data_IF_300773759101
#
_entry.id   IF_300773759101
#
_cell.length_a   1.000
_cell.length_b   1.000
_cell.length_c   1.000
_cell.angle_alpha   90.00
_cell.angle_beta   90.00
_cell.angle_gamma   90.00
#
_symmetry.space_group_name_H-M   'P 1'
#
loop_
_entity.id
_entity.type
_entity.pdbx_description
1 polymer ?
#
# COMPACT_ATOMS: atom_id res chain seq x y z
N UNK A 1 46.32 2.33 25.08
CA UNK A 1 45.06 0.77 26.00
C UNK A 1 43.88 1.84 25.50
N UNK A 2 43.25 3.07 24.90
CA UNK A 2 42.43 3.57 24.71
C UNK A 2 41.39 3.47 23.95
N UNK A 3 42.12 3.28 22.75
CA UNK A 3 41.54 3.08 21.28
C UNK A 3 41.10 1.68 21.44
N UNK A 4 41.31 0.61 21.93
CA UNK A 4 40.14 -0.57 22.21
C UNK A 4 39.11 -0.62 22.78
N UNK A 5 38.98 0.36 23.89
CA UNK A 5 38.17 0.53 24.49
C UNK A 5 37.07 1.57 23.72
N UNK A 6 37.36 2.67 23.36
CA UNK A 6 36.16 2.43 22.58
C UNK A 6 35.60 2.32 21.31
N UNK A 7 36.59 1.63 20.75
CA UNK A 7 35.85 0.59 19.57
C UNK A 7 34.62 -0.37 19.84
N UNK A 8 34.97 -0.62 21.24
CA UNK A 8 34.25 -2.04 21.88
C UNK A 8 32.70 -0.87 22.24
N UNK A 9 33.06 0.30 23.00
CA UNK A 9 32.02 0.71 23.47
C UNK A 9 31.11 1.39 21.87
N UNK A 10 32.11 1.82 20.83
CA UNK A 10 31.13 2.45 19.82
C UNK A 10 30.29 1.26 18.87
N UNK A 11 30.91 -0.11 18.91
CA UNK A 11 30.56 -1.17 17.70
C UNK A 11 29.21 -1.77 18.86
N UNK A 12 29.76 -1.52 20.42
CA UNK A 12 28.51 -2.18 20.71
C UNK A 12 26.85 -1.13 20.98
N UNK A 13 26.88 0.05 20.99
CA UNK A 13 25.95 1.32 20.85
C UNK A 13 25.43 1.08 19.35
N UNK A 14 26.54 0.96 18.54
CA UNK A 14 26.09 0.63 17.06
C UNK A 14 24.77 -0.57 17.01
N UNK A 15 25.38 -1.77 17.56
CA UNK A 15 24.48 -2.91 17.30
C UNK A 15 23.50 -3.01 17.78
N UNK A 16 23.27 -2.71 19.40
CA UNK A 16 22.84 -1.70 20.23
C UNK A 16 21.55 -1.44 19.36
N UNK A 17 21.33 -0.31 18.59
CA UNK A 17 20.85 0.72 17.91
C UNK A 17 20.31 -0.27 16.46
N UNK A 18 20.98 -0.65 15.91
CA UNK A 18 20.21 -1.84 14.75
C UNK A 18 19.15 -2.80 15.35
N UNK A 19 19.46 -3.39 16.37
CA UNK A 19 18.64 -4.30 16.97
C UNK A 19 17.26 -3.79 17.48
N UNK A 20 17.64 -2.53 17.90
CA UNK A 20 16.08 -1.74 18.82
C UNK A 20 15.51 -1.43 17.50
N UNK A 21 16.08 -0.98 16.68
CA UNK A 21 15.29 -0.27 15.74
C UNK A 21 14.74 -1.59 14.81
N UNK A 22 14.76 -2.89 14.13
CA UNK A 22 14.50 -3.81 13.84
C UNK A 22 13.41 -4.58 14.74
N UNK A 23 13.76 -4.50 15.78
CA UNK A 23 12.83 -4.61 17.24
C UNK A 23 11.51 -4.02 17.00
N UNK A 24 11.32 -2.81 16.84
CA UNK A 24 10.34 -1.59 16.24
C UNK A 24 9.69 -1.39 15.51
N UNK A 25 10.53 -2.12 14.35
CA UNK A 25 10.01 -2.03 13.27
C UNK A 25 9.30 -3.84 12.66
N UNK A 26 9.33 -4.70 13.82
CA UNK A 26 8.58 -5.85 14.02
C UNK A 26 7.56 -6.03 14.49
N UNK A 27 7.70 -4.87 15.43
CA UNK A 27 6.77 -4.48 16.16
C UNK A 27 5.86 -3.91 15.51
N UNK A 28 6.03 -2.38 14.89
CA UNK A 28 5.12 -1.79 13.88
C UNK A 28 4.27 -2.71 13.34
N UNK A 29 4.85 -3.20 12.41
CA UNK A 29 4.58 -4.74 11.25
C UNK A 29 3.68 -5.12 12.12
N UNK A 30 3.57 -6.02 12.75
CA UNK A 30 2.87 -6.76 13.65
C UNK A 30 1.57 -6.00 13.94
N UNK A 31 1.64 -4.66 14.51
CA UNK A 31 -0.02 -3.88 14.95
C UNK A 31 -0.36 -3.69 13.47
N UNK A 32 0.61 -3.00 12.47
CA UNK A 32 -0.32 -2.87 11.34
C UNK A 32 -1.12 -3.72 10.53
N UNK A 33 -0.22 -5.07 10.90
CA UNK A 33 -1.00 -6.18 10.31
C UNK A 33 -1.69 -7.09 10.54
N UNK A 34 -1.76 -7.05 12.40
CA UNK A 34 -2.90 -7.19 13.06
C UNK A 34 -4.00 -5.90 13.56
N UNK A 35 -3.25 -4.75 12.99
CA UNK A 35 -4.79 -3.83 13.19
C UNK A 35 -5.80 -4.33 12.31
N UNK A 36 -5.79 -5.49 11.66
CA UNK A 36 -6.63 -5.42 10.28
C UNK A 36 -7.88 -6.79 10.55
N UNK A 37 -8.18 -7.06 11.50
CA UNK A 37 -9.81 -7.89 11.60
C UNK A 37 -11.13 -7.30 11.09
N UNK A 38 -11.80 -7.60 10.37
CA UNK A 38 -13.55 -7.25 10.85
C UNK A 38 -13.87 -5.90 9.01
N UNK A 39 -13.54 -6.14 7.87
CA UNK A 39 -13.59 -5.01 6.63
C UNK A 39 -14.06 -6.25 6.15
N UNK A 40 -15.11 -5.51 4.97
CA UNK A 40 -15.73 -5.84 4.13
C UNK A 40 -14.82 -6.56 2.40
N UNK A 41 -13.50 -6.17 3.20
CA UNK A 41 -12.24 -6.82 1.94
C UNK A 41 -11.33 -8.14 2.77
N UNK A 42 -12.44 -8.74 3.49
CA UNK A 42 -11.47 -9.93 4.10
C UNK A 42 -12.51 -11.05 3.63
N UNK A 43 -12.29 -12.04 3.45
CA UNK A 43 -12.22 -13.90 3.31
C UNK A 43 -11.52 -14.60 3.86
N UNK A 44 -12.43 -16.34 4.61
CA UNK A 44 -11.54 -17.13 5.01
C UNK A 44 -12.08 -17.05 6.59
N UNK A 45 -11.23 -17.61 7.24
CA UNK A 45 -11.41 -17.81 8.80
C UNK A 45 -10.58 -16.97 9.80
N UNK A 46 -11.38 -15.88 10.66
CA UNK A 46 -10.59 -15.17 11.52
C UNK A 46 -9.34 -15.82 12.16
N UNK A 47 -9.53 -16.94 12.58
CA UNK A 47 -8.67 -17.78 13.28
C UNK A 47 -7.70 -18.83 12.35
N UNK A 48 -7.77 -18.63 11.13
CA UNK A 48 -6.58 -19.29 10.07
C UNK A 48 -5.34 -18.82 10.90
N UNK A 49 -4.49 -20.23 10.81
CA UNK A 49 -3.25 -20.17 11.06
C UNK A 49 -2.31 -19.28 9.98
N UNK A 50 -2.51 -19.19 9.09
CA UNK A 50 -2.42 -18.34 7.82
C UNK A 50 -2.81 -17.02 7.00
N UNK A 51 -2.53 -16.28 7.35
CA UNK A 51 -2.95 -14.95 6.83
C UNK A 51 -2.22 -14.02 5.99
N UNK A 52 -2.84 -13.73 4.47
CA UNK A 52 -2.28 -12.86 3.76
C UNK A 52 -3.15 -12.11 4.38
N UNK A 53 -1.94 -10.56 3.69
CA UNK A 53 -2.45 -9.47 3.66
C UNK A 53 -1.85 -8.64 2.53
N UNK A 54 -2.61 -8.30 0.93
CA UNK A 54 -2.62 -8.40 -0.05
C UNK A 54 -2.27 -6.70 -0.73
N UNK A 55 -1.52 -6.15 -0.52
CA UNK A 55 -1.62 -4.78 -1.16
C UNK A 55 -1.46 -4.95 -2.82
N UNK A 56 -2.62 -4.38 -3.21
CA UNK A 56 -2.24 -4.12 -4.63
C UNK A 56 -3.23 -3.32 -5.25
N UNK A 57 -3.11 -3.35 -6.87
CA UNK A 57 -3.37 -2.71 -7.94
C UNK A 57 -4.19 -3.38 -9.13
N UNK A 58 -5.80 -3.22 -9.15
CA UNK A 58 -6.54 -3.48 -9.69
C UNK A 58 -6.07 -3.54 -11.48
N UNK A 59 -5.53 -2.24 -11.77
CA UNK A 59 -4.64 -1.73 -13.37
C UNK A 59 -3.92 -3.13 -13.58
N UNK A 60 -2.96 -3.21 -12.59
CA UNK A 60 -1.80 -3.82 -12.80
C UNK A 60 -1.52 -5.28 -12.96
N UNK A 61 -0.96 -5.78 -14.21
CA UNK A 61 -0.82 -6.90 -14.73
C UNK A 61 -0.49 -7.82 -13.49
N UNK A 62 1.04 -7.04 -13.04
CA UNK A 62 1.32 -8.76 -11.61
C UNK A 62 0.43 -8.83 -10.99
N UNK A 63 -0.42 -7.82 -10.49
CA UNK A 63 -1.61 -8.11 -9.57
C UNK A 63 -2.48 -9.11 -10.00
N UNK A 64 -2.90 -9.41 -11.17
CA UNK A 64 -3.94 -9.99 -11.55
C UNK A 64 -3.19 -11.84 -11.54
N UNK A 65 -1.70 -11.88 -12.05
CA UNK A 65 -0.94 -13.03 -11.70
C UNK A 65 -1.23 -13.61 -9.82
N UNK A 66 -0.83 -12.45 -9.57
CA UNK A 66 -0.88 -12.21 -7.84
C UNK A 66 -2.23 -13.04 -6.76
N UNK A 67 -3.02 -12.26 -7.84
CA UNK A 67 -4.45 -12.90 -7.17
C UNK A 67 -5.01 -14.54 -7.42
N UNK A 68 -4.32 -14.92 -8.47
CA UNK A 68 -4.54 -16.44 -9.16
C UNK A 68 -3.40 -17.16 -8.21
N UNK A 69 -2.33 -16.77 -7.37
CA UNK A 69 -1.54 -17.39 -6.49
C UNK A 69 -2.15 -17.72 -5.28
N UNK A 70 -2.41 -16.27 -4.76
CA UNK A 70 -3.46 -16.00 -3.52
C UNK A 70 -4.98 -17.08 -3.25
N UNK A 71 -5.27 -17.34 -4.59
CA UNK A 71 -6.71 -17.94 -4.59
C UNK A 71 -6.45 -19.35 -4.72
N UNK A 72 -4.90 -19.48 -5.05
CA UNK A 72 -4.54 -21.44 -5.65
C UNK A 72 -4.54 -21.37 -3.93
N UNK A 73 -4.11 -20.45 -3.31
CA UNK A 73 -3.15 -20.90 -1.60
C UNK A 73 -4.90 -20.83 -0.58
N UNK A 74 -5.63 -20.19 -1.09
CA UNK A 74 -6.91 -19.76 -0.67
C UNK A 74 -7.71 -21.16 -0.68
N UNK A 75 -7.67 -21.59 -2.15
CA UNK A 75 -8.67 -22.78 -1.86
C UNK A 75 -8.34 -24.47 -1.46
N UNK A 76 -6.29 -24.33 -1.67
CA UNK A 76 -6.03 -25.40 -0.84
C UNK A 76 -6.40 -25.53 0.30
N UNK A 77 -5.86 -24.63 1.04
CA UNK A 77 -6.06 -24.08 2.95
C UNK A 77 -7.54 -24.17 3.20
N UNK A 78 -8.28 -23.48 2.53
CA UNK A 78 -9.87 -23.64 3.04
C UNK A 78 -10.10 -22.66 4.38
N UNK A 79 -10.24 -23.11 5.64
CA UNK A 79 -10.40 -22.57 7.07
C UNK A 79 -9.11 -22.12 7.43
N UNK A 80 -7.95 -23.04 6.82
CA UNK A 80 -6.45 -22.23 7.50
C UNK A 80 -5.98 -20.95 7.24
N UNK A 81 -6.59 -20.99 5.98
CA UNK A 81 -6.19 -19.38 5.78
C UNK A 81 -7.23 -18.68 5.67
N UNK A 82 -6.53 -17.00 5.91
CA UNK A 82 -7.55 -15.68 6.09
C UNK A 82 -6.68 -15.07 4.47
N UNK A 83 -7.83 -14.13 4.04
CA UNK A 83 -7.16 -12.95 2.80
C UNK A 83 -7.86 -12.25 3.25
N UNK A 84 -6.93 -10.94 3.19
CA UNK A 84 -7.59 -9.69 3.52
C UNK A 84 -6.56 -8.60 2.21
N UNK A 85 -7.44 -7.90 1.66
CA UNK A 85 -6.73 -6.73 0.57
C UNK A 85 -6.63 -5.31 0.57
N UNK A 86 -5.95 -5.33 0.15
CA UNK A 86 -5.39 -3.47 0.57
C UNK A 86 -5.71 -2.88 -0.72
N UNK A 87 -6.15 -1.80 -0.61
CA UNK A 87 -6.08 -1.10 -1.70
C UNK A 87 -4.42 0.05 -1.82
N UNK A 88 -3.42 -0.12 -3.23
CA UNK A 88 -2.36 0.17 -3.06
C UNK A 88 -2.23 0.87 -4.31
N UNK A 89 -3.32 1.75 -5.13
CA UNK A 89 -3.12 2.14 -6.65
C UNK A 89 -1.94 2.99 -7.00
N UNK A 90 -1.38 2.63 -7.62
CA UNK A 90 0.22 3.41 -8.23
C UNK A 90 -0.50 4.59 -9.41
N UNK A 91 0.80 5.28 -9.20
CA UNK A 91 0.14 6.42 -9.81
C UNK A 91 0.73 6.64 -11.38
N UNK A 92 1.22 5.46 -11.69
CA UNK A 92 1.08 4.90 -13.12
C UNK A 92 0.30 4.37 -13.75
N UNK A 93 -0.81 4.32 -12.94
CA UNK A 93 -2.10 3.25 -13.51
C UNK A 93 -3.01 4.38 -13.30
N UNK A 94 -3.64 5.45 -14.38
CA UNK A 94 -4.29 5.87 -14.70
C UNK A 94 -6.22 5.80 -14.03
N UNK A 95 -6.28 4.39 -13.99
CA UNK A 95 -7.61 3.85 -13.79
C UNK A 95 -7.65 2.96 -12.70
N UNK A 96 -6.62 2.86 -11.86
CA UNK A 96 -6.87 2.12 -10.73
C UNK A 96 -7.49 2.93 -9.55
N UNK A 97 -7.29 3.82 -9.28
CA UNK A 97 -8.45 4.40 -8.07
C UNK A 97 -9.33 4.25 -8.86
N UNK A 98 -9.82 4.53 -9.75
CA UNK A 98 -11.40 3.89 -10.18
C UNK A 98 -12.18 3.17 -9.85
N UNK A 99 -11.18 1.98 -10.58
CA UNK A 99 -11.00 0.51 -10.18
C UNK A 99 -11.56 0.46 -8.72
N UNK A 100 -10.49 0.88 -7.99
CA UNK A 100 -10.62 0.86 -6.45
C UNK A 100 -11.93 1.61 -5.49
N UNK A 101 -12.27 2.70 -6.17
CA UNK A 101 -13.67 3.16 -6.20
C UNK A 101 -14.78 2.28 -5.98
N UNK A 102 -15.10 2.38 -7.54
CA UNK A 102 -16.00 1.42 -7.35
C UNK A 102 -15.87 -0.01 -6.77
N UNK A 103 -14.98 -0.54 -6.43
CA UNK A 103 -14.50 -2.11 -5.77
C UNK A 103 -15.33 -1.72 -4.31
N UNK A 104 -14.84 -0.63 -4.12
CA UNK A 104 -15.05 0.21 -2.22
C UNK A 104 -16.67 0.15 -2.31
N UNK A 105 -17.03 0.70 -3.28
CA UNK A 105 -19.16 0.47 -3.26
C UNK A 105 -18.91 -0.84 -3.72
N UNK A 106 -19.06 -1.49 -3.73
CA UNK A 106 -19.61 -3.22 -4.02
C UNK A 106 -19.31 -3.88 -2.92
N UNK A 107 -18.17 -3.82 -2.09
CA UNK A 107 -17.86 -3.89 -0.65
C UNK A 107 -18.78 -3.16 0.35
N UNK A 108 -19.28 -2.26 0.22
CA UNK A 108 -20.97 -1.56 0.88
C UNK A 108 -21.73 -2.30 0.37
N UNK A 109 -21.94 -2.82 -0.19
CA UNK A 109 -23.01 -3.63 -0.80
C UNK A 109 -22.83 -5.06 -0.85
N UNK A 110 -21.81 -5.52 -0.03
CA UNK A 110 -21.30 -7.05 0.56
C UNK A 110 -20.62 -8.02 -0.94
N UNK A 111 -20.64 -7.03 -1.97
CA UNK A 111 -19.77 -7.84 -3.12
C UNK A 111 -18.52 -7.89 -3.78
N UNK A 112 -17.87 -7.12 -2.50
CA UNK A 112 -16.36 -7.04 -2.58
C UNK A 112 -15.77 -7.93 -3.24
N UNK A 113 -15.63 -9.57 -3.15
CA UNK A 113 -14.61 -10.52 -3.73
C UNK A 113 -15.35 -10.89 -5.02
N UNK A 114 -16.75 -10.84 -5.52
CA UNK A 114 -16.77 -10.97 -6.59
C UNK A 114 -16.76 -10.14 -7.68
N UNK A 115 -17.06 -8.89 -6.99
CA UNK A 115 -16.37 -7.70 -8.07
C UNK A 115 -14.71 -7.53 -8.13
N UNK A 116 -14.05 -8.10 -7.36
CA UNK A 116 -12.71 -7.90 -7.57
C UNK A 116 -11.88 -8.57 -8.47
N UNK A 117 -12.95 -10.15 -8.52
CA UNK A 117 -12.79 -11.67 -9.34
C UNK A 117 -13.23 -10.62 -10.88
N UNK A 118 -14.33 -10.12 -10.84
CA UNK A 118 -14.49 -9.58 -12.13
C UNK A 118 -13.64 -8.47 -12.77
N UNK A 119 -13.26 -7.26 -11.75
CA UNK A 119 -11.98 -6.59 -12.18
C UNK A 119 -10.42 -7.39 -13.20
N UNK A 120 -9.95 -8.21 -12.09
CA UNK A 120 -9.06 -9.16 -12.25
C UNK A 120 -9.06 -9.82 -13.85
N UNK A 121 -10.50 -11.00 -13.57
CA UNK A 121 -10.82 -11.50 -14.72
C UNK A 121 -10.59 -10.49 -16.08
N UNK A 122 -11.07 -9.60 -16.22
CA UNK A 122 -11.86 -8.85 -17.33
C UNK A 122 -10.99 -7.60 -17.48
N UNK A 123 -9.75 -7.96 -16.75
CA UNK A 123 -8.29 -6.69 -16.79
C UNK A 123 -8.43 -6.17 -18.35
N UNK A 124 -7.87 -7.27 -19.01
CA UNK A 124 -7.58 -7.15 -20.65
C UNK A 124 -8.41 -6.18 -21.00
N UNK A 125 -9.55 -6.32 -20.77
CA UNK A 125 -10.23 -5.90 -21.53
C UNK A 125 -10.89 -4.07 -21.39
N UNK A 126 -10.69 -3.72 -19.78
CA UNK A 126 -10.72 -2.74 -19.29
C UNK A 126 -9.67 -1.56 -19.23
N UNK A 127 -7.94 -2.14 -19.17
CA UNK A 127 -7.05 -1.87 -18.76
C UNK A 127 -6.52 -0.67 -19.41
N UNK A 128 -6.48 -1.63 -20.72
CA UNK A 128 -5.76 -0.37 -21.96
C UNK A 128 -6.58 0.74 -22.70
N UNK A 129 -7.72 1.02 -22.35
CA UNK A 129 -8.85 1.36 -22.68
C UNK A 129 -8.80 3.20 -22.41
N UNK A 130 -9.67 4.15 -23.43
CA UNK A 130 -9.32 5.40 -23.29
C UNK A 130 -10.21 6.02 -21.89
N UNK A 131 -10.54 5.33 -21.43
CA UNK A 131 -12.28 5.22 -20.18
C UNK A 131 -12.54 4.38 -19.88
N UNK A 132 -12.61 3.51 -18.92
CA UNK A 132 -13.42 2.17 -18.80
C UNK A 132 -14.64 2.40 -17.41
N UNK A 133 -15.00 3.11 -17.16
CA UNK A 133 -15.98 3.94 -16.37
C UNK A 133 -17.23 2.98 -17.01
N UNK A 134 -17.22 2.26 -17.91
CA UNK A 134 -18.90 1.65 -18.22
C UNK A 134 -18.67 0.05 -18.07
N UNK A 135 -17.28 -0.70 -17.97
CA UNK A 135 -16.87 -1.60 -17.77
C UNK A 135 -17.23 -2.31 -16.79
N UNK A 136 -17.09 -0.79 -15.14
CA UNK A 136 -16.95 -1.00 -13.81
C UNK A 136 -18.30 -0.75 -13.84
N UNK A 137 -19.39 0.25 -14.45
CA UNK A 137 -21.04 -0.18 -14.40
C UNK A 137 -21.68 -1.86 -14.73
N UNK A 138 -20.75 -1.92 -15.87
CA UNK A 138 -21.58 -2.84 -16.23
C UNK A 138 -21.34 -4.23 -15.42
N UNK A 139 -20.14 -4.37 -14.51
CA UNK A 139 -19.64 -5.45 -13.85
C UNK A 139 -20.86 -4.71 -12.19
N UNK A 140 -21.26 -4.15 -11.99
CA UNK A 140 -22.05 -3.88 -10.78
C UNK A 140 -23.44 -4.27 -11.30
N UNK A 141 -23.84 -4.05 -12.36
CA UNK A 141 -25.20 -4.69 -13.40
C UNK A 141 -25.04 -6.11 -13.34
N UNK A 142 -24.00 -6.83 -13.63
CA UNK A 142 -23.84 -8.03 -13.39
C UNK A 142 -23.84 -8.84 -12.22
N UNK A 143 -23.54 -8.06 -11.09
CA UNK A 143 -23.57 -8.66 -9.56
C UNK A 143 -24.86 -8.24 -9.38
N UNK A 144 -25.92 -7.39 -10.03
CA UNK A 144 -27.30 -7.39 -9.38
C UNK A 144 -26.98 -5.92 -8.70
N UNK A 145 -26.10 -5.16 -8.34
CA UNK A 145 -26.02 -3.96 -7.53
C UNK A 145 -26.53 -2.57 -7.46
N UNK A 146 -27.25 -2.32 -6.44
CA UNK A 146 -27.87 -1.27 -6.33
C UNK A 146 -27.59 0.21 -7.05
N UNK A 147 -27.68 0.14 -8.39
CA UNK A 147 -26.61 1.24 -8.94
C UNK A 147 -26.55 2.74 -8.38
N UNK A 148 -27.89 2.75 -7.77
CA UNK A 148 -28.23 3.89 -7.26
C UNK A 148 -27.56 4.56 -6.19
N UNK A 149 -27.62 3.74 -5.23
CA UNK A 149 -25.99 3.62 -3.88
C UNK A 149 -24.89 3.81 -4.52
N UNK A 150 -24.67 3.14 -5.82
CA UNK A 150 -23.20 3.33 -6.05
C UNK A 150 -22.95 4.84 -7.27
N UNK A 151 -23.97 5.35 -7.40
CA UNK A 151 -23.43 7.04 -7.84
C UNK A 151 -23.19 7.41 -6.56
N UNK A 152 -24.07 7.59 -5.75
CA UNK A 152 -23.29 8.57 -4.16
C UNK A 152 -22.08 7.98 -3.77
N UNK A 153 -21.99 6.43 -3.57
CA UNK A 153 -21.11 5.64 -3.16
C UNK A 153 -19.60 6.37 -3.61
N UNK A 154 -19.48 6.69 -5.30
CA UNK A 154 -18.58 6.50 -6.25
C UNK A 154 -17.36 7.90 -5.51
N UNK A 155 -18.44 8.55 -5.81
CA UNK A 155 -18.03 10.16 -5.37
C UNK A 155 -17.76 10.36 -3.73
N UNK A 156 -18.32 9.96 -2.35
CA UNK A 156 -18.13 10.01 -1.37
C UNK A 156 -16.39 10.22 -0.92
N UNK A 157 -16.27 11.31 -0.44
CA UNK A 157 -14.83 11.62 0.03
C UNK A 157 -14.72 9.94 0.96
N UNK A 158 -15.48 9.74 1.79
CA UNK A 158 -15.08 8.56 2.83
C UNK A 158 -14.85 7.01 2.59
N UNK A 159 -15.21 7.26 0.92
CA UNK A 159 -15.13 5.80 0.31
C UNK A 159 -13.54 6.09 -0.70
N UNK A 160 -13.08 6.94 -0.97
CA UNK A 160 -11.54 8.15 -1.33
C UNK A 160 -10.59 7.55 -0.11
N UNK A 161 -11.34 7.84 1.05
CA UNK A 161 -10.08 7.85 2.45
C UNK A 161 -10.34 6.67 2.76
N UNK A 162 -11.10 5.59 2.51
CA UNK A 162 -10.78 4.34 2.42
C UNK A 162 -9.75 3.66 1.98
N UNK A 163 -9.78 4.05 0.82
CA UNK A 163 -8.75 3.44 0.07
C UNK A 163 -7.11 4.37 0.55
N UNK A 164 -7.05 5.38 0.91
CA UNK A 164 -6.18 6.48 1.09
C UNK A 164 -4.88 5.37 2.12
N UNK A 165 -6.38 4.97 3.36
CA UNK A 165 -6.18 4.76 4.46
C UNK A 165 -4.85 3.23 4.40
N UNK A 166 -5.66 2.27 2.99
CA UNK A 166 -4.93 0.93 2.84
C UNK A 166 -3.85 1.30 2.51
N UNK A 167 -4.04 2.35 1.58
CA UNK A 167 -2.60 2.96 0.86
C UNK A 167 -1.41 3.60 1.74
N UNK A 168 -1.85 4.15 2.46
CA UNK A 168 -1.04 5.11 3.87
C UNK A 168 -0.25 3.78 4.92
N UNK A 169 -1.64 2.80 4.81
CA UNK A 169 -0.87 1.51 5.94
C UNK A 169 0.21 0.79 4.96
N UNK A 170 0.25 0.77 3.19
CA UNK A 170 0.93 0.04 3.56
C UNK A 170 2.68 1.20 2.88
N UNK A 171 2.46 2.33 2.41
CA UNK A 171 3.44 3.29 2.99
C UNK A 171 4.40 3.39 4.30
N UNK A 172 3.60 2.98 5.35
CA UNK A 172 4.18 2.05 5.98
C UNK A 172 4.83 1.39 6.79
N UNK A 173 4.15 1.00 6.22
CA UNK A 173 5.04 -1.17 5.83
C UNK A 173 6.18 -0.80 4.90
N UNK A 174 6.54 0.42 3.96
CA UNK A 174 7.73 0.88 2.73
C UNK A 174 6.77 -0.43 1.57
N UNK A 175 6.04 -0.60 1.72
CA UNK A 175 5.35 -0.89 -0.06
C UNK A 175 5.91 -0.16 -1.04
N UNK A 176 6.57 -0.44 -1.94
CA UNK A 176 6.77 0.29 -3.03
C UNK A 176 6.36 -0.37 -4.37
N UNK A 177 6.08 -1.75 -4.51
CA UNK A 177 5.24 -1.90 -5.68
C UNK A 177 4.31 -2.91 -5.53
N UNK A 178 3.23 -3.46 -6.24
CA UNK A 178 2.51 -4.10 -6.23
C UNK A 178 2.34 -5.55 -7.37
N UNK A 179 2.25 -6.27 -7.11
CA UNK A 179 1.12 -6.87 -5.53
C UNK A 179 2.56 -7.15 -4.40
N UNK A 180 2.18 -6.50 -3.27
CA UNK A 180 2.99 -6.99 -2.13
C UNK A 180 2.28 -7.80 -1.25
N UNK A 181 2.35 -9.03 -0.90
CA UNK A 181 1.93 -9.89 -0.05
C UNK A 181 2.86 -9.82 1.47
N UNK A 182 1.98 -9.92 2.26
CA UNK A 182 2.29 -10.28 3.80
C UNK A 182 2.12 -11.78 4.08
N UNK A 183 2.81 -12.78 4.21
CA UNK A 183 1.84 -13.68 5.02
C UNK A 183 2.36 -13.91 6.34
N UNK A 184 1.50 -13.86 7.51
CA UNK A 184 1.68 -13.51 8.54
C UNK A 184 2.88 -12.08 8.67
N UNK A 185 3.54 -12.28 9.12
CA UNK A 185 4.82 -11.17 9.38
C UNK A 185 6.02 -11.31 8.07
N UNK A 186 5.69 -12.60 6.97
CA UNK A 186 6.78 -12.54 6.29
C UNK A 186 6.08 -11.55 4.86
N UNK A 187 6.88 -10.98 4.17
CA UNK A 187 6.78 -10.04 3.04
C UNK A 187 7.52 -10.52 2.09
N UNK A 188 6.46 -10.79 0.85
CA UNK A 188 6.99 -11.46 -0.87
C UNK A 188 6.57 -10.39 -1.55
N UNK A 189 7.18 -9.79 -2.63
CA UNK A 189 7.11 -8.91 -3.55
C UNK A 189 6.18 -9.84 -4.77
N UNK A 190 5.66 -10.13 -5.22
CA UNK A 190 5.11 -9.90 -6.13
C UNK A 190 4.67 -11.53 -6.22
N UNK A 191 3.40 -11.78 -7.50
CA UNK A 191 3.27 -13.21 -7.43
C UNK A 191 4.08 -14.54 -7.43
N UNK A 192 5.42 -14.26 -8.15
CA UNK A 192 6.14 -15.01 -8.42
C UNK A 192 6.62 -15.04 -7.23
N UNK A 193 7.35 -14.50 -6.29
CA UNK A 193 7.96 -14.53 -5.24
C UNK A 193 6.84 -15.75 -4.22
N UNK A 194 5.68 -15.20 -4.26
CA UNK A 194 4.67 -15.92 -3.13
C UNK A 194 5.06 -17.58 -3.62
N UNK A 195 4.50 -17.47 -4.95
CA UNK A 195 4.76 -18.92 -5.61
C UNK A 195 5.87 -19.41 -5.54
N UNK A 196 6.77 -19.70 -5.34
CA UNK A 196 8.34 -20.10 -5.22
C UNK A 196 8.04 -19.98 -3.95
N UNK A 197 8.54 -18.49 -3.19
CA UNK A 197 9.04 -19.12 -1.12
C UNK A 197 8.03 -18.64 -0.68
N UNK A 198 6.87 -18.50 -1.12
CA UNK A 198 5.78 -17.85 -0.09
C UNK A 198 5.32 -19.14 0.20
N UNK A 199 4.63 -20.04 -1.05
CA UNK A 199 4.17 -21.42 -0.26
C UNK A 199 5.24 -22.82 0.46
N UNK A 200 6.63 -22.48 0.10
CA UNK A 200 7.60 -22.90 0.97
C UNK A 200 7.39 -22.53 2.81
N UNK A 201 7.30 -21.22 2.71
CA UNK A 201 7.01 -20.42 4.05
C UNK A 201 5.92 -21.13 4.48
N UNK A 202 5.07 -20.70 4.15
CA UNK A 202 3.63 -21.59 4.48
C UNK A 202 3.52 -23.11 4.64
N UNK A 203 4.26 -23.97 4.29
CA UNK A 203 4.07 -25.27 4.15
C UNK A 203 4.84 -25.39 5.82
N UNK A 204 6.04 -24.46 5.77
CA UNK A 204 6.94 -24.59 7.31
C UNK A 204 6.29 -24.09 8.47
N UNK A 205 5.41 -23.37 8.63
CA UNK A 205 4.27 -22.73 9.38
C UNK A 205 3.47 -23.56 9.50
N UNK A 206 2.72 -24.04 8.85
CA UNK A 206 1.79 -25.35 8.77
C UNK A 206 2.48 -26.10 9.44
N UNK A 207 3.55 -26.79 9.38
CA UNK A 207 4.13 -27.98 10.02
C UNK A 207 4.49 -27.68 11.38
N UNK A 208 4.66 -26.83 11.77
CA UNK A 208 5.09 -26.04 13.33
C UNK A 208 3.34 -26.53 13.98
N UNK A 209 2.57 -26.67 13.42
CA UNK A 209 1.29 -26.83 13.99
C UNK A 209 0.78 -28.25 13.79
N UNK A 210 1.48 -29.06 13.53
CA UNK A 210 1.40 -30.57 12.83
C UNK A 210 0.76 -30.72 12.05
N UNK A 211 0.96 -29.87 11.07
CA UNK A 211 0.13 -29.73 9.39
C UNK A 211 0.99 -29.99 8.26
N UNK A 212 1.03 -30.91 7.34
CA UNK A 212 2.16 -31.76 6.27
C UNK A 212 1.13 -30.74 5.11
N UNK A 213 1.04 -29.73 4.65
CA UNK A 213 0.26 -29.16 3.37
C UNK A 213 1.65 -29.39 2.34
N UNK A 214 1.13 -30.15 1.12
CA UNK A 214 1.81 -30.06 -0.10
C UNK A 214 1.20 -29.13 -1.14
N UNK A 215 2.03 -28.66 -1.96
CA UNK A 215 1.34 -27.62 -3.13
C UNK A 215 2.57 -27.77 -3.90
N UNK A 216 1.79 -27.69 -5.09
CA UNK A 216 2.34 -27.54 -6.47
C UNK A 216 2.65 -26.06 -6.59
N UNK A 217 4.10 -25.47 -7.14
CA UNK A 217 3.84 -24.58 -7.97
C UNK A 217 3.43 -24.32 -8.96
N UNK A 218 2.50 -23.37 -9.35
CA UNK A 218 1.82 -23.48 -10.34
C UNK A 218 2.61 -22.57 -11.81
N UNK A 219 2.41 -23.23 -12.66
CA UNK A 219 3.56 -22.89 -13.75
C UNK A 219 2.84 -21.54 -14.30
N UNK A 220 3.71 -20.51 -14.48
CA UNK A 220 3.49 -19.21 -15.18
C UNK A 220 2.77 -19.42 -16.47
N UNK A 221 1.62 -18.89 -16.15
CA UNK A 221 0.47 -18.27 -17.66
C UNK A 221 1.79 -18.22 -18.49
N UNK A 222 1.96 -18.33 -19.70
CA UNK A 222 2.81 -17.61 -20.51
C UNK A 222 2.66 -16.09 -20.34
N UNK A 223 3.65 -15.56 -20.54
CA UNK A 223 2.81 -13.46 -20.56
C UNK A 223 1.98 -13.81 -22.03
N UNK A 224 0.96 -13.14 -21.46
CA UNK A 224 -0.50 -13.16 -22.59
C UNK A 224 0.54 -12.82 -23.96
N UNK A 225 0.41 -14.10 -24.98
CA UNK A 225 0.83 -12.98 -26.58
C UNK A 225 0.15 -11.90 -26.54
N UNK A 226 0.31 -11.19 -27.55
CA UNK A 226 -0.05 -9.64 -27.51
C UNK A 226 -1.15 -10.16 -28.69
N UNK A 227 -2.27 -10.61 -27.97
CA UNK A 227 -3.72 -11.01 -29.04
C UNK A 227 -3.80 -9.43 -28.89
N UNK A 228 -4.16 -8.76 -30.18
CA UNK A 228 -5.15 -7.77 -30.48
C UNK A 228 -6.51 -7.99 -30.25
N UNK A 229 -7.02 -6.94 -29.27
CA UNK A 229 -8.38 -7.29 -29.01
C UNK A 229 -9.37 -6.92 -30.45
N UNK A 230 -10.14 -8.03 -30.90
CA UNK A 230 -11.39 -7.85 -31.33
C UNK A 230 -12.23 -6.96 -30.50
N UNK A 231 -12.55 -6.07 -30.73
CA UNK A 231 -13.25 -4.84 -30.31
C UNK A 231 -14.54 -5.63 -30.18
N UNK A 232 -15.33 -5.54 -29.21
CA UNK A 232 -16.39 -6.06 -29.52
C UNK A 232 -17.55 -4.33 -29.87
N UNK A 233 -18.13 -4.53 -30.58
CA UNK A 233 -18.16 -3.16 -30.85
C UNK A 233 -19.65 -3.18 -30.06
N UNK A 234 -20.70 -4.14 -29.60
CA UNK A 234 -21.65 -4.02 -28.58
C UNK A 234 -21.64 -3.37 -27.02
N UNK A 235 -20.37 -3.30 -26.91
CA UNK A 235 -19.96 -2.71 -25.28
C UNK A 235 -20.18 -1.31 -25.23
N UNK A 236 -19.37 -0.07 -26.28
CA UNK A 236 -19.77 0.61 -26.81
C UNK A 236 -20.43 2.02 -26.78
N UNK A 237 -21.13 1.18 -26.97
CA UNK A 237 -22.37 2.04 -27.22
C UNK A 237 -23.64 2.56 -25.98
N UNK A 238 -23.42 1.66 -25.02
CA UNK A 238 -24.15 2.14 -23.98
C UNK A 238 -23.64 3.25 -22.90
N UNK A 239 -24.03 4.28 -23.45
CA UNK A 239 -23.57 5.92 -22.66
C UNK A 239 -24.55 5.35 -20.96
N UNK A 240 -23.58 5.36 -19.73
CA UNK A 240 -24.29 6.12 -18.69
C UNK A 240 -24.54 7.28 -18.73
N UNK A 241 -25.13 7.71 -17.22
CA UNK A 241 -24.72 9.31 -17.61
C UNK A 241 -23.49 9.31 -17.27
N UNK A 242 -22.90 10.49 -18.60
CA UNK A 242 -21.44 10.83 -18.26
C UNK A 242 -21.72 12.48 -17.26
N UNK A 243 -20.74 12.65 -16.77
CA UNK A 243 -20.26 14.06 -16.09
C UNK A 243 -19.84 13.47 -14.46
N UNK A 244 -19.82 12.11 -14.03
CA UNK A 244 -19.91 12.25 -12.52
C UNK A 244 -18.17 12.52 -12.21
N UNK A 245 -17.48 13.73 -11.76
CA UNK A 245 -16.53 14.27 -11.11
C UNK A 245 -15.82 12.95 -10.49
N UNK A 246 -15.13 12.03 -10.76
CA UNK A 246 -14.35 11.38 -10.37
C UNK A 246 -13.00 12.01 -9.09
N UNK A 247 -12.69 11.95 -8.18
CA UNK A 247 -11.83 12.76 -6.88
C UNK A 247 -10.94 12.54 -7.71
N UNK A 248 -9.98 13.24 -8.73
CA UNK A 248 -8.71 12.99 -9.02
C UNK A 248 -7.59 12.79 -7.72
N UNK A 249 -6.76 11.97 -7.22
CA UNK A 249 -6.00 11.23 -6.71
C UNK A 249 -4.77 12.49 -6.82
N UNK A 250 -4.73 13.97 -5.87
CA UNK A 250 -3.85 14.69 -6.17
C UNK A 250 -2.76 14.54 -5.90
N UNK A 251 -1.52 14.76 -6.93
CA UNK A 251 -0.28 14.35 -6.79
C UNK A 251 0.68 14.98 -5.43
N UNK A 252 0.65 13.24 -5.26
CA UNK A 252 1.19 13.88 -3.27
C UNK A 252 2.46 14.12 -3.71
N UNK A 253 2.81 15.33 -3.63
CA UNK A 253 4.59 16.00 -2.99
C UNK A 253 4.90 15.11 -2.47
N UNK A 254 6.43 14.21 -3.21
CA UNK A 254 7.13 12.95 -2.78
C UNK A 254 8.07 14.43 -1.55
N UNK A 255 7.72 15.04 -0.13
CA UNK A 255 8.57 15.36 0.38
C UNK A 255 8.71 14.18 1.30
N UNK A 256 9.91 13.78 1.71
CA UNK A 256 10.26 12.65 2.80
C UNK A 256 10.72 13.70 3.98
N UNK A 257 9.90 13.91 5.12
CA UNK A 257 10.39 15.06 6.12
C UNK A 257 11.90 14.48 6.61
N UNK A 258 13.12 15.28 6.16
CA UNK A 258 14.28 15.31 6.62
C UNK A 258 14.07 15.96 8.09
N UNK A 259 14.02 15.38 9.32
CA UNK A 259 14.11 15.41 10.69
C UNK A 259 15.29 16.66 10.46
N UNK A 260 15.01 18.22 10.87
CA UNK A 260 16.22 19.17 10.79
C UNK A 260 15.28 19.25 12.14
N UNK A 261 16.24 18.90 13.46
CA UNK A 261 16.67 19.68 14.56
C UNK A 261 15.91 21.19 14.97
N UNK A 262 14.79 21.38 15.45
CA UNK A 262 14.74 22.73 15.63
C UNK A 262 15.33 23.02 17.16
N UNK A 263 15.95 23.92 17.17
CA UNK A 263 16.76 24.89 17.84
C UNK A 263 15.85 25.33 18.61
N UNK A 264 15.30 24.57 19.61
CA UNK A 264 14.49 25.49 20.56
C UNK A 264 15.55 26.54 21.59
N UNK A 265 15.27 27.65 21.60
CA UNK A 265 15.58 28.43 22.31
C UNK A 265 15.25 28.18 23.52
N UNK A 266 16.32 27.88 24.65
CA UNK A 266 16.10 28.18 26.51
C UNK A 266 15.80 29.43 26.76
N UNK A 267 14.32 29.68 26.84
CA UNK A 267 13.79 30.69 28.01
C UNK A 267 14.78 30.67 29.33
N UNK A 268 15.26 31.40 30.16
CA UNK A 268 15.84 31.57 30.89
C UNK A 268 15.05 31.93 32.44
N UNK A 269 15.42 31.44 33.34
CA UNK A 269 14.15 31.15 34.72
C UNK A 269 15.10 32.43 35.49
N UNK A 270 14.04 33.47 35.56
CA UNK A 270 14.44 35.02 36.64
C UNK A 270 14.56 34.73 38.04
N UNK A 271 16.18 35.09 38.58
CA UNK A 271 16.08 35.00 40.07
C UNK A 271 17.67 35.26 40.11
N UNK A 272 17.55 36.53 40.56
CA UNK A 272 19.36 36.40 41.37
C UNK A 272 20.24 36.35 41.07
N UNK A 273 21.24 37.24 41.13
CA UNK A 273 21.98 38.35 40.81
C UNK A 273 23.55 38.64 40.16
N UNK A 274 23.47 39.39 39.73
CA UNK A 274 24.52 40.46 39.28
C UNK A 274 25.94 40.22 39.89
N UNK A 275 27.13 40.08 38.79
CA UNK A 275 28.66 40.71 39.15
C UNK A 275 29.18 41.22 37.47
N UNK A 276 29.84 42.23 37.46
CA UNK A 276 30.02 43.12 36.50
C UNK A 276 31.47 42.67 36.04
N UNK A 277 31.98 42.91 34.93
CA UNK A 277 33.31 43.38 34.22
C UNK A 277 33.16 43.43 33.32
N UNK A 278 32.98 44.71 32.13
CA UNK A 278 33.89 45.39 31.95
C UNK A 278 34.71 45.03 30.23
N UNK A 279 34.43 45.69 29.38
CA UNK A 279 35.41 46.47 29.02
C UNK A 279 35.26 46.21 27.21
N UNK A 280 35.47 47.74 26.35
CA UNK A 280 36.12 47.19 24.45
C UNK A 280 35.16 47.95 23.92
N UNK A 281 34.21 48.72 23.65
CA UNK A 281 33.91 49.62 22.59
C UNK A 281 35.50 49.47 21.55
N UNK A 282 35.57 50.32 20.82
CA UNK A 282 34.23 50.53 19.08
C UNK A 282 35.43 49.98 17.57
N UNK A 283 34.99 50.59 17.04
CA UNK A 283 34.96 51.41 16.13
C UNK A 283 34.29 51.21 14.36
N UNK A 284 33.22 52.35 13.83
CA UNK A 284 33.06 52.64 12.75
C UNK A 284 32.94 52.02 11.17
N UNK A 285 31.69 51.84 10.81
CA UNK A 285 30.94 52.87 10.05
C UNK A 285 31.91 53.26 8.72
N UNK A 286 31.41 53.32 7.49
CA UNK A 286 31.41 54.51 6.08
C UNK A 286 30.63 53.08 5.34
N UNK A 287 29.49 53.64 4.77
CA UNK A 287 29.21 54.19 3.44
C UNK A 287 29.59 53.65 2.14
N UNK A 288 28.75 53.61 1.02
CA UNK A 288 29.60 53.67 -0.69
C UNK A 288 28.86 52.15 -1.47
N UNK A 289 27.68 52.35 -2.09
CA UNK A 289 27.18 52.85 -3.27
C UNK A 289 27.87 52.52 -4.33
N UNK A 290 27.14 52.13 -5.87
CA UNK A 290 27.53 51.85 -7.28
C UNK A 290 27.49 50.55 -7.71
N UNK A 291 26.32 50.28 -8.65
CA UNK A 291 25.55 49.56 -9.83
C UNK A 291 26.98 49.19 -10.59
N UNK A 292 26.34 48.40 -11.68
CA UNK A 292 26.74 47.94 -13.08
C UNK A 292 27.14 46.69 -12.72
N UNK A 293 27.67 45.27 -13.40
CA UNK A 293 27.37 45.63 -15.20
C UNK A 293 26.59 44.15 -15.13
N UNK A 294 25.78 44.03 -16.12
CA UNK A 294 25.36 42.76 -17.36
C UNK A 294 25.19 41.48 -16.92
#
# INVERSE_FOLDING_TARGET
MNTAKHYILTGGIIVFILIVSVAASKFTQGKILKSVEQGTKFKGNKKASIRLVVYSDFQCPACSYGSTVVDDIAKDLKDKVSVEYKYFPLAMHKWALEAALFAECAADQGKFWEYHDLLFKKQKEWSKEGRPTAYFWNFMKELKLDTGKIEKCVTDEKVLQRIQKDSDSGKQLQVSSTPTIFVNDKRFVGGKQLDAEGKKYIAEELKKIGMDWKYTSTPLPPPPVAAQPALNPLIANQHPPHNIPIPTAQPVKNTVPTAAIENKKITPIPGAPSKNSDAGEPVGRSDGNSSFFR
#
